data_IF_921951147563
#
_entry.id   IF_921951147563
#
_cell.length_a   1.000
_cell.length_b   1.000
_cell.length_c   1.000
_cell.angle_alpha   90.00
_cell.angle_beta   90.00
_cell.angle_gamma   90.00
#
_symmetry.space_group_name_H-M   'P 1'
#
loop_
_entity.id
_entity.type
_entity.pdbx_description
1 polymer ?
#
# COMPACT_ATOMS: atom_id res chain seq x y z
N UNK A 1 -50.08 5.68 68.84
CA UNK A 1 -49.04 5.91 68.55
C UNK A 1 -48.59 6.16 67.20
N UNK A 2 -48.68 7.48 66.75
CA UNK A 2 -47.18 8.27 66.79
C UNK A 2 -46.26 8.17 66.02
N UNK A 3 -45.64 8.61 64.48
CA UNK A 3 -44.70 9.40 64.47
C UNK A 3 -43.47 8.61 63.95
N UNK A 4 -42.96 8.38 62.39
CA UNK A 4 -42.11 8.86 61.74
C UNK A 4 -40.83 8.91 62.11
N UNK A 5 -39.28 9.17 61.17
CA UNK A 5 -39.45 9.04 59.83
C UNK A 5 -37.67 8.79 59.60
N UNK A 6 -37.40 8.64 58.39
CA UNK A 6 -36.31 9.32 58.01
C UNK A 6 -34.84 8.34 58.11
N UNK A 7 -33.81 8.00 56.89
CA UNK A 7 -33.02 8.63 56.24
C UNK A 7 -32.62 8.07 55.31
N UNK A 8 -32.67 8.65 53.71
CA UNK A 8 -31.61 8.96 52.77
C UNK A 8 -30.35 8.83 52.71
N UNK A 9 -30.49 8.15 51.35
CA UNK A 9 -29.00 7.76 51.18
C UNK A 9 -28.99 7.31 49.34
N UNK A 10 -28.64 7.90 48.50
CA UNK A 10 -28.25 8.69 47.47
C UNK A 10 -28.05 7.88 46.10
N UNK A 11 -28.50 8.72 45.10
CA UNK A 11 -28.69 8.69 44.04
C UNK A 11 -27.14 8.14 43.28
N UNK A 12 -26.60 7.26 42.41
CA UNK A 12 -25.58 6.82 42.17
C UNK A 12 -26.05 7.04 40.69
N UNK A 13 -26.19 8.12 39.64
CA UNK A 13 -26.37 8.12 38.28
C UNK A 13 -24.32 7.85 37.34
N UNK A 14 -24.95 6.42 37.18
CA UNK A 14 -24.11 5.75 36.67
C UNK A 14 -24.20 6.35 35.24
N UNK A 15 -23.67 7.39 34.64
CA UNK A 15 -23.09 7.70 33.51
C UNK A 15 -22.47 6.98 33.20
N UNK A 16 -22.96 5.74 31.95
CA UNK A 16 -22.25 5.34 30.96
C UNK A 16 -21.23 6.17 30.53
N UNK A 17 -20.07 6.60 30.63
CA UNK A 17 -19.00 7.00 29.75
C UNK A 17 -19.08 6.51 28.46
N UNK A 18 -19.92 7.08 27.57
CA UNK A 18 -20.11 6.50 26.17
C UNK A 18 -18.49 6.18 25.92
N UNK A 19 -18.04 4.98 25.63
CA UNK A 19 -16.79 4.57 25.12
C UNK A 19 -16.78 5.05 23.97
N UNK A 20 -15.36 6.53 24.50
CA UNK A 20 -14.68 7.02 23.55
C UNK A 20 -14.04 5.60 22.55
N UNK A 21 -14.50 5.33 21.42
CA UNK A 21 -14.14 4.36 20.58
C UNK A 21 -13.27 5.29 19.90
N UNK A 22 -11.95 5.73 20.27
CA UNK A 22 -11.29 6.93 19.68
C UNK A 22 -11.49 6.21 18.05
N UNK A 23 -11.70 6.90 17.36
CA UNK A 23 -11.97 6.81 15.82
C UNK A 23 -10.36 6.40 15.65
N UNK A 24 -10.08 5.25 15.45
CA UNK A 24 -8.79 4.94 14.05
C UNK A 24 -9.77 5.18 13.00
N UNK A 25 -10.38 6.27 12.55
CA UNK A 25 -10.72 7.08 11.34
C UNK A 25 -9.57 6.62 10.55
N UNK A 26 -9.79 5.57 9.54
CA UNK A 26 -9.28 5.51 7.95
C UNK A 26 -7.83 5.35 7.58
N UNK A 27 -7.01 5.52 8.40
CA UNK A 27 -5.50 4.85 7.77
C UNK A 27 -5.55 4.11 7.04
N UNK A 28 -6.16 3.02 6.22
CA UNK A 28 -6.62 1.72 5.66
C UNK A 28 -7.15 2.22 3.61
N UNK A 29 -7.53 3.61 4.78
CA UNK A 29 -8.16 3.93 2.73
C UNK A 29 -7.63 4.49 1.45
N UNK A 30 -6.38 4.97 1.76
CA UNK A 30 -5.08 5.64 1.49
C UNK A 30 -3.71 4.35 0.75
N UNK A 31 -4.08 3.34 0.84
CA UNK A 31 -3.47 2.18 0.04
C UNK A 31 -3.18 1.70 -0.86
N UNK A 32 -1.75 1.71 -1.56
CA UNK A 32 -1.74 1.10 -2.59
C UNK A 32 -1.03 -0.46 -2.26
N UNK A 33 -1.32 -1.21 -3.29
CA UNK A 33 -0.05 -2.39 -2.78
C UNK A 33 0.68 -2.78 -4.01
N UNK A 34 1.88 -3.52 -3.75
CA UNK A 34 2.80 -2.92 -4.46
C UNK A 34 3.54 -4.51 -4.59
N UNK A 35 4.02 -5.28 -5.46
CA UNK A 35 4.60 -6.58 -5.47
C UNK A 35 5.04 -6.72 -6.51
N UNK A 36 6.37 -7.42 -5.78
CA UNK A 36 7.54 -7.40 -6.83
C UNK A 36 7.94 -9.40 -7.08
N UNK A 37 7.79 -9.56 -8.35
CA UNK A 37 7.78 -11.25 -8.67
C UNK A 37 8.76 -11.36 -9.43
N UNK A 38 9.11 -12.85 -9.79
CA UNK A 38 9.81 -12.96 -11.23
C UNK A 38 9.35 -14.57 -11.20
N UNK A 39 9.53 -14.84 -12.83
CA UNK A 39 8.97 -15.95 -13.52
C UNK A 39 7.35 -16.09 -13.46
N UNK A 40 6.78 -14.77 -14.24
CA UNK A 40 5.26 -14.58 -14.00
C UNK A 40 4.34 -15.09 -13.23
N UNK A 41 5.28 -14.63 -12.01
CA UNK A 41 4.46 -14.66 -10.46
C UNK A 41 4.99 -16.02 -9.75
N UNK A 42 5.46 -16.90 -10.71
CA UNK A 42 5.70 -17.97 -9.90
C UNK A 42 6.63 -17.80 -8.60
N UNK A 43 7.79 -16.92 -8.48
CA UNK A 43 8.51 -16.82 -7.36
C UNK A 43 7.81 -15.40 -6.61
N UNK A 44 7.61 -15.37 -5.84
CA UNK A 44 7.60 -13.83 -4.59
C UNK A 44 8.62 -13.35 -4.04
N UNK A 45 9.05 -12.35 -4.47
CA UNK A 45 10.21 -11.61 -3.83
C UNK A 45 9.73 -10.50 -2.54
N UNK A 46 8.90 -9.62 -3.20
CA UNK A 46 8.60 -8.49 -2.01
C UNK A 46 6.91 -8.25 -1.98
N UNK A 47 6.41 -7.84 -1.45
CA UNK A 47 5.40 -6.90 -1.27
C UNK A 47 5.50 -5.54 -0.11
N UNK A 48 4.48 -4.63 -0.31
CA UNK A 48 4.29 -3.65 0.66
C UNK A 48 2.79 -3.09 0.42
N UNK A 49 2.39 -2.44 1.43
CA UNK A 49 1.42 -1.64 1.51
C UNK A 49 1.78 -0.01 1.59
N UNK A 50 1.71 0.31 0.63
CA UNK A 50 2.29 2.07 0.95
C UNK A 50 1.42 3.02 0.99
N UNK A 51 1.21 3.60 1.95
CA UNK A 51 -0.11 4.70 1.87
C UNK A 51 0.79 5.47 0.91
N UNK A 52 -0.48 5.52 0.21
CA UNK A 52 -0.51 6.83 -1.06
C UNK A 52 -2.04 8.36 -0.83
N UNK A 53 -1.44 9.12 -1.89
CA UNK A 53 -2.19 10.01 -1.95
C UNK A 53 -2.71 9.61 -3.55
N UNK A 54 -3.97 10.09 -3.76
CA UNK A 54 -4.73 10.29 -5.33
C UNK A 54 -3.59 10.90 -5.80
N UNK A 55 -2.97 10.50 -7.05
CA UNK A 55 -2.01 11.34 -8.09
C UNK A 55 -0.26 11.31 -7.00
N UNK A 56 -0.10 10.54 -6.65
CA UNK A 56 1.55 10.21 -6.45
C UNK A 56 1.66 9.22 -7.36
N UNK A 57 3.11 9.72 -8.23
CA UNK A 57 3.89 8.90 -9.43
C UNK A 57 4.12 7.82 -8.68
N UNK A 58 4.05 6.41 -9.46
CA UNK A 58 4.44 5.42 -9.64
C UNK A 58 5.97 5.08 -9.35
N UNK A 59 6.57 5.81 -10.52
CA UNK A 59 8.33 5.82 -10.32
C UNK A 59 8.58 6.43 -8.68
N UNK A 60 8.18 7.94 -8.40
CA UNK A 60 8.81 8.27 -7.38
C UNK A 60 8.21 7.46 -5.95
N UNK A 61 7.09 6.42 -5.94
CA UNK A 61 6.62 5.58 -4.55
C UNK A 61 7.96 4.54 -5.01
N UNK A 62 7.76 4.08 -6.04
CA UNK A 62 9.13 2.70 -6.15
C UNK A 62 10.64 3.26 -5.74
N UNK A 63 10.89 4.37 -6.27
CA UNK A 63 12.29 4.55 -5.93
C UNK A 63 12.29 5.02 -4.70
N UNK A 64 11.61 6.05 -3.55
CA UNK A 64 11.45 6.16 -1.64
C UNK A 64 11.47 4.53 -1.24
N UNK A 65 10.76 3.36 -1.99
CA UNK A 65 10.26 1.99 -1.17
C UNK A 65 11.17 0.70 -1.18
N UNK A 66 11.85 0.98 -2.42
CA UNK A 66 12.92 -0.28 -3.25
C UNK A 66 14.05 0.50 -3.72
N UNK A 67 15.33 -0.48 -3.61
CA UNK A 67 16.10 -0.04 -4.73
C UNK A 67 16.13 -0.28 -5.65
N UNK A 68 15.44 1.11 -6.77
CA UNK A 68 15.22 1.28 -7.99
C UNK A 68 16.10 2.23 -9.42
N UNK A 69 16.43 1.13 -10.07
CA UNK A 69 17.05 1.94 -11.27
C UNK A 69 16.73 1.66 -12.46
N UNK A 70 16.93 2.74 -13.10
CA UNK A 70 16.18 3.19 -14.44
C UNK A 70 17.43 3.66 -15.22
N UNK A 71 16.95 3.38 -16.58
CA UNK A 71 17.84 4.16 -18.06
C UNK A 71 17.84 5.30 -17.69
N UNK A 72 18.22 6.48 -18.60
CA UNK A 72 18.84 7.77 -18.43
C UNK A 72 17.75 8.56 -18.95
N UNK A 73 16.34 7.89 -19.28
CA UNK A 73 14.86 8.74 -19.68
C UNK A 73 13.69 8.24 -18.56
N UNK A 74 14.39 7.27 -17.87
CA UNK A 74 13.37 6.80 -16.84
C UNK A 74 12.17 6.34 -17.36
N UNK A 75 12.18 5.80 -17.99
CA UNK A 75 11.15 5.03 -19.16
C UNK A 75 10.93 3.62 -18.97
N UNK A 76 12.18 3.12 -18.88
CA UNK A 76 12.65 1.86 -18.16
C UNK A 76 12.97 1.63 -17.24
N UNK A 77 12.19 0.50 -16.28
CA UNK A 77 13.23 0.26 -14.87
C UNK A 77 14.14 -0.80 -14.96
N UNK A 78 15.40 -0.75 -15.08
CA UNK A 78 16.46 -1.92 -15.03
C UNK A 78 16.39 -2.54 -13.85
N UNK A 79 16.23 -2.47 -12.47
CA UNK A 79 16.72 -3.28 -11.63
C UNK A 79 15.51 -2.60 -10.40
N UNK A 80 15.10 -3.93 -9.91
CA UNK A 80 14.56 -3.90 -8.93
C UNK A 80 14.97 -4.41 -7.46
N UNK A 81 15.51 -3.87 -6.29
CA UNK A 81 15.79 -4.66 -5.27
C UNK A 81 17.28 -5.17 -5.84
N UNK A 82 18.50 -4.50 -6.47
CA UNK A 82 19.55 -4.89 -7.62
C UNK A 82 19.26 -6.33 -8.25
N UNK A 83 18.47 -6.65 -8.59
CA UNK A 83 18.28 -7.49 -9.11
C UNK A 83 17.89 -6.94 -11.12
N UNK A 84 18.98 -6.93 -11.21
CA UNK A 84 19.31 -6.18 -13.11
C UNK A 84 18.97 -6.93 -13.84
N UNK A 85 18.28 -5.94 -14.88
CA UNK A 85 18.18 -7.02 -16.61
C UNK A 85 19.56 -7.26 -17.10
N UNK A 86 20.63 -6.54 -16.56
CA UNK A 86 21.75 -6.45 -17.75
C UNK A 86 21.99 -8.30 -16.90
N UNK A 87 21.94 -8.37 -15.97
CA UNK A 87 22.91 -9.80 -15.49
C UNK A 87 22.10 -10.84 -15.80
N UNK A 88 21.01 -10.96 -16.56
CA UNK A 88 20.16 -12.00 -16.91
C UNK A 88 19.73 -12.31 -18.43
N UNK A 89 20.66 -11.82 -19.21
CA UNK A 89 20.49 -11.93 -21.08
C UNK A 89 19.32 -12.49 -21.75
N UNK A 90 18.46 -11.12 -21.39
CA UNK A 90 16.80 -11.07 -22.08
C UNK A 90 15.65 -11.09 -21.20
N UNK A 91 15.85 -10.90 -19.74
CA UNK A 91 14.88 -10.22 -18.71
C UNK A 91 14.75 -8.90 -18.81
N UNK A 92 13.43 -8.75 -18.38
CA UNK A 92 12.51 -7.21 -18.24
C UNK A 92 11.86 -7.09 -17.37
N UNK A 93 12.21 -6.14 -16.63
CA UNK A 93 10.52 -5.90 -15.71
C UNK A 93 9.18 -5.51 -16.27
N UNK A 94 8.29 -6.37 -16.29
CA UNK A 94 7.13 -5.83 -17.01
C UNK A 94 6.21 -5.40 -15.45
N UNK A 95 5.40 -4.37 -15.61
CA UNK A 95 4.17 -4.10 -14.26
C UNK A 95 2.95 -4.35 -14.98
N UNK A 96 1.60 -4.65 -14.74
CA UNK A 96 0.67 -4.29 -14.25
C UNK A 96 -0.34 -3.70 -13.54
N UNK A 97 -1.53 -3.53 -13.59
CA UNK A 97 -2.27 -1.92 -12.79
C UNK A 97 -3.68 -2.88 -12.09
N UNK A 98 -3.72 -3.68 -11.26
CA UNK A 98 -5.07 -4.25 -11.06
C UNK A 98 -5.37 -5.59 -11.64
N UNK A 99 -3.71 -6.50 -12.31
CA UNK A 99 -4.45 -7.40 -12.92
C UNK A 99 -4.32 -7.30 -14.46
N UNK A 100 -4.34 -5.76 -15.02
CA UNK A 100 -4.09 -5.76 -16.93
C UNK A 100 -2.82 -4.90 -16.59
N UNK A 101 -2.16 -4.93 -18.21
CA UNK A 101 -1.03 -4.65 -18.19
C UNK A 101 -1.60 -3.08 -19.15
N UNK A 102 -0.12 -2.22 -17.88
CA UNK A 102 -0.36 -1.08 -18.51
C UNK A 102 0.50 -0.11 -19.55
N UNK A 103 -0.29 0.13 -20.29
CA UNK A 103 0.37 1.23 -21.66
C UNK A 103 0.91 2.41 -21.06
N UNK A 104 1.19 2.77 -20.09
CA UNK A 104 2.07 3.83 -19.63
C UNK A 104 2.86 3.48 -18.83
N UNK A 105 4.08 4.32 -19.01
CA UNK A 105 5.44 3.90 -18.43
C UNK A 105 5.34 4.29 -16.70
N UNK A 106 5.81 3.80 -16.07
CA UNK A 106 5.59 4.00 -14.31
C UNK A 106 5.87 5.48 -14.02
N UNK A 107 6.94 6.03 -14.42
CA UNK A 107 6.78 7.77 -14.74
C UNK A 107 6.13 8.77 -15.12
N UNK A 108 5.09 7.61 -16.24
CA UNK A 108 3.89 8.68 -16.00
C UNK A 108 2.45 8.14 -15.60
N UNK A 109 2.82 7.18 -14.70
CA UNK A 109 1.57 6.56 -13.94
C UNK A 109 1.06 7.33 -12.54
N UNK A 110 -0.31 7.92 -12.84
CA UNK A 110 -0.78 8.09 -11.28
C UNK A 110 -1.35 7.10 -10.43
N UNK A 111 -0.60 7.32 -9.16
CA UNK A 111 -1.19 6.14 -8.11
C UNK A 111 -2.64 6.83 -7.69
N UNK A 112 -3.52 5.44 -7.46
CA UNK A 112 -5.05 5.57 -6.69
C UNK A 112 -4.70 4.75 -6.12
N UNK A 113 -5.52 5.24 -4.45
CA UNK A 113 -5.72 4.46 -3.54
C UNK A 113 -6.60 2.90 -3.99
N UNK A 114 -5.94 1.76 -3.07
CA UNK A 114 -6.45 0.58 -3.39
C UNK A 114 -5.72 0.01 -5.20
N UNK A 115 -4.81 0.83 -5.90
CA UNK A 115 -4.55 0.13 -7.04
C UNK A 115 -3.58 -1.00 -6.06
N UNK A 116 -3.32 -2.32 -6.69
CA UNK A 116 -2.99 -3.26 -6.87
C UNK A 116 -1.59 -3.31 -7.96
N UNK A 117 -0.24 -3.19 -7.52
CA UNK A 117 0.81 -3.21 -8.71
C UNK A 117 1.47 -3.97 -8.20
N UNK A 118 1.63 -4.86 -9.79
CA UNK A 118 2.70 -6.04 -9.77
C UNK A 118 4.30 -5.45 -10.73
N UNK A 119 5.12 -5.60 -10.45
CA UNK A 119 6.26 -5.83 -11.30
C UNK A 119 6.86 -6.94 -11.54
N UNK A 120 7.09 -7.80 -12.30
CA UNK A 120 7.32 -9.19 -12.76
C UNK A 120 8.60 -9.07 -13.39
N UNK A 121 9.91 -10.17 -12.41
CA UNK A 121 10.98 -9.96 -13.56
C UNK A 121 10.92 -11.50 -13.91
N UNK A 122 10.95 -11.21 -15.86
CA UNK A 122 10.85 -12.55 -17.19
C UNK A 122 11.57 -12.03 -17.76
N UNK A 123 11.46 -13.37 -18.60
CA UNK A 123 12.44 -13.56 -20.07
C UNK A 123 10.97 -12.96 -20.78
N UNK A 124 11.70 -12.08 -21.74
CA UNK A 124 11.16 -11.60 -22.97
C UNK A 124 10.56 -12.90 -23.74
N UNK A 125 9.04 -13.24 -24.23
CA UNK A 125 8.83 -14.25 -25.64
C UNK A 125 9.72 -13.95 -26.43
#
# INVERSE_FOLDING_TARGET
MIKKPAQLGTILLIICLLAGCGDKMSKEENIALITISKDNGNEYLHEKEIQVESGNNLLDVMENNFYVETDSSNEVITSIERLSIEDDGGKQWDYTVNGEVSPVPPKNYELQPGDKIVFDFHSSK
#
